data_IF_755995052024
#
_entry.id   IF_755995052024
#
_cell.length_a   1.000
_cell.length_b   1.000
_cell.length_c   1.000
_cell.angle_alpha   90.00
_cell.angle_beta   90.00
_cell.angle_gamma   90.00
#
_symmetry.space_group_name_H-M   'P 1'
#
loop_
_entity.id
_entity.type
_entity.pdbx_description
1 polymer ?
#
# COMPACT_ATOMS: atom_id res chain seq x y z
N UNK A 1 -26.30 33.51 55.58
CA UNK A 1 -25.54 31.78 55.52
C UNK A 1 -25.12 30.90 54.01
N UNK A 2 -24.18 31.57 53.65
CA UNK A 2 -23.11 30.65 53.42
C UNK A 2 -23.54 29.31 52.30
N UNK A 3 -22.83 29.17 51.23
CA UNK A 3 -22.80 28.20 50.51
C UNK A 3 -22.41 27.97 48.82
N UNK A 4 -21.12 28.61 49.16
CA UNK A 4 -20.40 28.40 48.12
C UNK A 4 -20.22 26.89 48.04
N UNK A 5 -20.34 26.86 46.70
CA UNK A 5 -19.90 24.95 45.83
C UNK A 5 -19.89 25.25 44.27
N UNK A 6 -18.59 25.38 44.31
CA UNK A 6 -17.55 25.49 42.76
C UNK A 6 -18.07 24.37 41.70
N UNK A 7 -18.87 24.54 40.39
CA UNK A 7 -19.30 22.91 39.34
C UNK A 7 -17.67 22.95 38.73
N UNK A 8 -16.81 22.26 39.17
CA UNK A 8 -16.00 21.72 38.52
C UNK A 8 -16.84 21.27 36.76
N UNK A 9 -15.64 22.05 36.61
CA UNK A 9 -16.16 21.59 34.66
C UNK A 9 -14.83 20.30 34.27
N UNK A 10 -15.29 18.84 34.69
CA UNK A 10 -14.32 18.02 33.90
C UNK A 10 -14.96 18.20 32.15
N UNK A 11 -13.69 18.63 31.59
CA UNK A 11 -13.37 18.35 30.13
C UNK A 11 -12.89 16.90 29.84
N UNK A 12 -13.57 16.08 29.74
CA UNK A 12 -13.07 15.06 29.02
C UNK A 12 -12.88 14.61 27.96
N UNK A 13 -11.50 14.99 27.64
CA UNK A 13 -10.84 14.59 26.51
C UNK A 13 -11.24 13.29 25.66
N UNK A 14 -12.07 13.71 25.32
CA UNK A 14 -12.28 12.33 24.15
C UNK A 14 -11.60 12.43 22.90
N UNK A 15 -10.43 11.50 23.33
CA UNK A 15 -9.93 11.27 22.64
C UNK A 15 -9.48 10.52 21.25
N UNK A 16 -9.73 11.16 19.99
CA UNK A 16 -10.47 9.94 18.98
C UNK A 16 -8.98 9.95 18.54
N UNK A 17 -9.36 8.41 19.55
CA UNK A 17 -8.29 7.18 19.00
C UNK A 17 -9.28 7.11 17.41
N UNK A 18 -8.40 7.49 16.52
CA UNK A 18 -8.56 6.90 15.27
C UNK A 18 -8.48 5.59 14.30
N UNK A 19 -9.11 5.23 15.50
CA UNK A 19 -9.61 3.37 15.08
C UNK A 19 -10.20 3.30 13.34
N UNK A 20 -8.82 2.83 13.11
CA UNK A 20 -8.94 2.55 11.77
C UNK A 20 -9.51 1.23 11.52
N UNK A 21 -11.06 1.26 12.08
CA UNK A 21 -11.73 -0.26 11.89
C UNK A 21 -12.64 -0.38 10.84
N UNK A 22 -12.37 0.59 9.86
CA UNK A 22 -12.31 0.55 8.13
C UNK A 22 -11.29 0.07 7.67
N UNK A 23 -10.37 -1.18 7.26
CA UNK A 23 -10.00 -1.33 6.20
C UNK A 23 -10.63 -2.30 5.35
N UNK A 24 -11.50 -1.64 4.53
CA UNK A 24 -12.20 -2.40 3.62
C UNK A 24 -11.05 -3.85 3.18
N UNK A 25 -11.43 -5.21 3.40
CA UNK A 25 -10.95 -6.32 2.72
C UNK A 25 -10.82 -6.17 1.24
N UNK A 26 -9.58 -5.47 1.08
CA UNK A 26 -9.20 -5.47 -0.56
C UNK A 26 -9.71 -6.36 -1.69
N UNK A 27 -10.92 -6.14 -2.11
CA UNK A 27 -11.53 -7.21 -2.91
C UNK A 27 -10.44 -7.24 -3.96
N UNK A 28 -10.36 -8.57 -4.64
CA UNK A 28 -9.16 -8.79 -5.20
C UNK A 28 -9.77 -8.47 -6.77
N UNK A 29 -10.78 -8.10 -6.99
CA UNK A 29 -10.95 -7.11 -8.14
C UNK A 29 -11.07 -5.27 -8.04
N UNK A 30 -10.77 -4.84 -6.81
CA UNK A 30 -10.15 -3.36 -6.37
C UNK A 30 -8.39 -3.32 -6.85
N UNK A 31 -8.43 -2.11 -7.52
CA UNK A 31 -7.12 -2.12 -7.86
C UNK A 31 -6.74 -0.79 -7.48
N UNK A 32 -5.12 -1.13 -6.50
CA UNK A 32 -4.80 0.18 -5.34
C UNK A 32 -3.57 0.64 -6.17
N UNK A 33 -3.75 1.99 -5.87
CA UNK A 33 -2.73 3.17 -6.62
C UNK A 33 -1.87 4.04 -5.42
N UNK A 34 -0.40 3.64 -6.08
CA UNK A 34 0.53 3.73 -4.79
C UNK A 34 1.12 5.15 -5.89
N UNK A 35 1.89 5.53 -5.11
CA UNK A 35 2.79 7.12 -5.46
C UNK A 35 4.11 6.96 -4.92
N UNK A 36 5.00 6.80 -5.83
CA UNK A 36 6.42 6.57 -5.52
C UNK A 36 7.33 7.89 -5.08
N UNK A 37 8.42 7.74 -4.58
CA UNK A 37 9.16 9.48 -4.07
C UNK A 37 9.44 9.97 -5.31
N UNK A 38 9.45 9.38 -6.64
CA UNK A 38 9.49 10.20 -7.69
C UNK A 38 8.57 10.95 -8.65
N UNK A 39 7.32 10.56 -7.88
CA UNK A 39 5.86 11.15 -8.23
C UNK A 39 5.07 10.07 -9.20
N UNK A 40 5.88 8.75 -9.36
CA UNK A 40 5.63 8.20 -10.84
C UNK A 40 4.16 7.18 -9.86
N UNK A 41 3.25 6.86 -10.89
CA UNK A 41 2.12 6.15 -10.20
C UNK A 41 2.20 4.82 -10.38
N UNK A 42 2.05 3.72 -9.97
CA UNK A 42 2.10 2.34 -9.76
C UNK A 42 0.69 1.84 -9.45
N UNK A 43 -0.12 1.23 -10.28
CA UNK A 43 -1.47 0.55 -10.38
C UNK A 43 -1.13 -1.10 -9.91
N UNK A 44 -1.52 -1.57 -9.04
CA UNK A 44 -1.12 -2.86 -8.64
C UNK A 44 -2.21 -3.68 -8.10
N UNK A 45 -2.76 -5.07 -7.96
CA UNK A 45 -3.61 -5.62 -7.46
C UNK A 45 -3.05 -7.03 -7.09
N UNK A 46 -3.41 -7.81 -6.22
CA UNK A 46 -3.20 -9.41 -6.24
C UNK A 46 -4.55 -9.97 -7.14
N UNK A 47 -4.21 -11.06 -7.67
CA UNK A 47 -4.53 -11.65 -8.62
C UNK A 47 -6.35 -12.45 -8.12
N UNK A 48 -6.01 -12.74 -7.17
CA UNK A 48 -6.79 -13.42 -5.86
C UNK A 48 -6.18 -13.65 -4.46
N UNK A 49 -6.93 -14.40 -3.65
CA UNK A 49 -6.73 -14.28 -2.58
C UNK A 49 -5.45 -15.10 -2.15
N UNK A 50 -5.43 -16.30 -2.91
CA UNK A 50 -3.78 -16.85 -2.81
C UNK A 50 -2.41 -16.36 -2.90
N UNK A 51 -2.86 -15.07 -3.34
CA UNK A 51 -1.37 -13.72 -3.37
C UNK A 51 -0.08 -14.27 -3.99
N UNK A 52 -0.38 -15.52 -4.30
CA UNK A 52 0.63 -16.07 -5.44
C UNK A 52 1.09 -15.51 -7.28
N UNK A 53 0.22 -14.05 -7.65
CA UNK A 53 0.70 -13.48 -8.34
C UNK A 53 -0.41 -11.88 -8.40
N UNK A 54 0.36 -11.06 -9.21
CA UNK A 54 0.14 -9.94 -8.73
C UNK A 54 0.03 -9.38 -10.63
N UNK A 55 -1.31 -8.24 -10.68
CA UNK A 55 -1.30 -7.44 -11.75
C UNK A 55 -0.95 -6.26 -11.37
N UNK A 56 0.40 -5.48 -12.57
CA UNK A 56 1.09 -4.52 -12.11
C UNK A 56 0.68 -3.48 -13.15
N UNK A 57 0.46 -1.90 -13.56
CA UNK A 57 -0.23 -1.06 -13.93
C UNK A 57 0.94 0.20 -14.14
N UNK A 58 1.75 0.50 -15.08
CA UNK A 58 3.02 1.78 -14.92
C UNK A 58 2.21 2.96 -15.50
N UNK A 59 2.51 3.90 -14.69
CA UNK A 59 2.39 5.00 -14.94
C UNK A 59 0.99 5.50 -16.00
N UNK A 60 0.05 4.85 -15.76
CA UNK A 60 -1.30 5.11 -16.15
C UNK A 60 -1.38 4.42 -17.71
N UNK A 61 -0.94 3.41 -17.98
CA UNK A 61 -0.54 2.93 -19.22
C UNK A 61 -1.58 1.59 -19.00
N UNK A 62 -2.44 1.68 -20.17
CA UNK A 62 -3.31 0.37 -20.39
C UNK A 62 -2.34 -0.75 -20.06
N UNK A 63 -1.75 -1.15 -20.46
CA UNK A 63 -0.41 -2.88 -20.45
C UNK A 63 -0.52 -3.25 -18.78
N UNK A 64 -1.39 -4.34 -18.29
CA UNK A 64 -0.79 -4.94 -17.25
C UNK A 64 0.30 -5.86 -17.70
N UNK A 65 1.12 -5.80 -16.34
CA UNK A 65 2.24 -6.95 -16.01
C UNK A 65 1.81 -7.92 -15.19
N UNK A 66 1.28 -9.04 -15.40
CA UNK A 66 1.27 -9.82 -14.39
C UNK A 66 2.47 -10.89 -14.02
N UNK A 67 2.62 -10.73 -12.68
CA UNK A 67 3.68 -11.34 -11.91
C UNK A 67 3.29 -12.11 -11.09
N UNK A 68 4.68 -13.13 -10.81
CA UNK A 68 4.34 -14.45 -10.05
C UNK A 68 5.20 -14.30 -8.98
N UNK A 69 4.76 -14.72 -7.90
CA UNK A 69 5.34 -14.82 -6.91
C UNK A 69 6.72 -15.52 -6.74
N UNK A 70 8.11 -14.80 -6.41
CA UNK A 70 9.45 -15.51 -6.01
C UNK A 70 10.13 -16.05 -5.16
N UNK A 71 10.56 -16.88 -4.79
CA UNK A 71 10.95 -17.83 -3.62
C UNK A 71 12.13 -16.86 -3.12
N UNK A 72 12.46 -16.75 -2.00
CA UNK A 72 13.73 -16.66 -1.49
C UNK A 72 14.35 -14.66 -1.20
N UNK A 73 13.49 -13.67 -1.58
CA UNK A 73 13.36 -12.57 -1.28
C UNK A 73 13.24 -12.17 -0.15
N UNK A 74 13.58 -11.49 0.76
CA UNK A 74 13.18 -10.58 2.32
C UNK A 74 11.97 -9.65 1.87
N UNK A 75 10.53 -10.10 2.31
CA UNK A 75 9.42 -9.30 1.76
C UNK A 75 8.71 -10.14 0.68
N UNK A 76 7.96 -10.24 -0.08
CA UNK A 76 7.13 -10.47 -1.28
C UNK A 76 7.78 -9.78 -2.37
N UNK A 77 8.24 -10.92 -3.54
CA UNK A 77 8.83 -10.72 -4.78
C UNK A 77 8.14 -11.35 -5.78
N UNK A 78 7.59 -10.25 -6.76
CA UNK A 78 6.59 -10.43 -7.51
C UNK A 78 7.53 -10.35 -9.21
N UNK A 79 7.62 -10.90 -9.86
CA UNK A 79 8.31 -10.88 -11.16
C UNK A 79 7.98 -11.81 -12.39
N UNK A 80 8.30 -11.87 -13.48
CA UNK A 80 7.68 -12.30 -14.81
C UNK A 80 9.03 -12.57 -15.96
N UNK A 81 10.43 -11.85 -15.30
CA UNK A 81 11.44 -11.97 -16.05
C UNK A 81 11.67 -10.61 -16.85
N UNK A 82 11.09 -10.04 -16.84
CA UNK A 82 10.90 -8.43 -17.25
C UNK A 82 10.64 -7.32 -16.49
N UNK A 83 9.53 -7.40 -15.69
CA UNK A 83 9.52 -6.73 -14.60
C UNK A 83 9.51 -7.14 -12.97
N UNK A 84 10.28 -6.57 -12.20
CA UNK A 84 10.09 -7.09 -10.83
C UNK A 84 9.50 -6.18 -9.93
N UNK A 85 8.68 -6.68 -8.93
CA UNK A 85 7.81 -5.56 -8.02
C UNK A 85 7.63 -6.52 -6.57
N UNK A 86 8.73 -5.78 -5.78
CA UNK A 86 8.78 -5.90 -4.17
C UNK A 86 8.14 -5.18 -3.33
N UNK A 87 7.35 -5.68 -2.92
CA UNK A 87 6.47 -5.62 -1.66
C UNK A 87 7.34 -5.57 -0.32
N UNK A 88 7.40 -4.78 0.51
CA UNK A 88 7.83 -4.35 1.98
C UNK A 88 7.24 -3.92 2.28
N UNK A 89 6.46 -4.47 3.34
CA UNK A 89 5.69 -4.21 4.02
C UNK A 89 5.03 -3.52 3.37
N UNK A 90 4.36 -1.60 3.76
CA UNK A 90 3.48 -0.61 3.29
C UNK A 90 4.24 -0.10 1.92
N UNK A 91 5.54 -0.61 1.45
CA UNK A 91 6.18 0.66 0.46
C UNK A 91 6.61 -0.93 -0.60
N UNK A 92 6.68 -0.34 -1.98
CA UNK A 92 6.80 -0.68 -3.22
C UNK A 92 8.26 -0.41 -3.60
N UNK A 93 8.88 -1.46 -4.61
CA UNK A 93 9.64 -0.86 -4.77
C UNK A 93 9.63 -1.48 -6.62
N UNK A 94 10.00 -0.86 -7.66
CA UNK A 94 9.41 -1.24 -9.27
C UNK A 94 10.56 -1.05 -10.03
N UNK A 95 11.08 -2.08 -10.97
CA UNK A 95 12.42 -1.69 -11.92
C UNK A 95 12.14 -2.94 -12.76
N UNK A 96 12.79 -2.52 -13.79
CA UNK A 96 13.08 -3.55 -14.97
C UNK A 96 14.36 -4.46 -14.83
N UNK A 97 13.89 -6.12 -14.38
CA UNK A 97 14.42 -6.87 -14.70
C UNK A 97 16.16 -6.63 -15.30
N UNK A 98 16.06 -6.93 -16.79
CA UNK A 98 16.94 -7.03 -17.43
C UNK A 98 18.04 -5.94 -17.34
N UNK A 99 17.37 -4.55 -17.10
CA UNK A 99 18.70 -3.57 -16.79
C UNK A 99 18.86 -3.07 -15.83
N UNK A 100 17.98 -3.69 -14.62
CA UNK A 100 18.15 -3.18 -13.16
C UNK A 100 17.57 -1.73 -13.09
N UNK A 101 16.95 -1.05 -14.39
CA UNK A 101 16.56 -0.12 -14.74
C UNK A 101 15.49 0.59 -12.97
N UNK A 102 15.33 1.53 -12.43
CA UNK A 102 14.51 1.92 -11.61
C UNK A 102 13.31 2.42 -11.91
N UNK A 103 12.43 1.67 -11.63
CA UNK A 103 10.79 2.46 -12.21
C UNK A 103 10.11 3.23 -11.02
N UNK A 104 10.65 2.68 -9.57
CA UNK A 104 9.85 3.20 -8.85
C UNK A 104 10.27 3.13 -7.12
N UNK A 105 10.55 3.62 -6.38
CA UNK A 105 10.93 3.63 -5.00
C UNK A 105 10.02 4.48 -3.81
N UNK A 106 9.98 3.56 -3.19
CA UNK A 106 9.04 4.21 -1.56
C UNK A 106 7.36 4.38 -2.17
N UNK A 107 6.98 3.59 -2.76
CA UNK A 107 5.93 2.98 -3.62
C UNK A 107 4.97 2.87 -2.45
N UNK A 108 3.89 4.03 -2.50
CA UNK A 108 2.73 3.57 -1.30
C UNK A 108 1.81 4.60 -2.13
N UNK A 109 0.60 3.56 -0.98
CA UNK A 109 -0.76 4.35 -0.73
C UNK A 109 -0.58 5.86 -0.55
N UNK A 110 -1.45 6.47 -1.21
CA UNK A 110 -1.59 7.97 0.07
C UNK A 110 -2.60 8.46 0.62
#
# INVERSE_FOLDING_TARGET
MKGFIAITALALLAGCSNFNLFKPAESTDSWTTWTCDSQAKVVWRFTDDSREAVDVRLGGADQVYRLKHEPGASGSLYSNDMLAFHLKGEEGLVYWVATNDLIGRGCKAQ
#
